data_IF_334466533453
#
_entry.id   IF_334466533453
#
_cell.length_a   1.000
_cell.length_b   1.000
_cell.length_c   1.000
_cell.angle_alpha   90.00
_cell.angle_beta   90.00
_cell.angle_gamma   90.00
#
_symmetry.space_group_name_H-M   'P 1'
#
loop_
_entity.id
_entity.type
_entity.pdbx_description
1 polymer ?
#
# COMPACT_ATOMS: atom_id res chain seq x y z
N UNK A 1 26.03 21.18 38.28
CA UNK A 1 27.18 19.93 38.18
C UNK A 1 26.55 18.18 38.26
N UNK A 2 26.32 17.84 37.21
CA UNK A 2 25.68 16.00 36.62
C UNK A 2 26.77 15.54 37.10
N UNK A 3 26.14 14.60 38.27
CA UNK A 3 26.95 13.63 38.99
C UNK A 3 27.52 12.56 38.12
N UNK A 4 29.64 12.74 37.99
CA UNK A 4 29.52 12.04 37.11
C UNK A 4 28.85 10.12 36.73
N UNK A 5 28.41 9.60 37.80
CA UNK A 5 27.59 8.38 37.85
C UNK A 5 26.40 8.67 36.91
N UNK A 6 25.48 9.74 37.10
CA UNK A 6 24.37 9.89 36.20
C UNK A 6 24.73 9.69 34.72
N UNK A 7 26.01 10.47 34.33
CA UNK A 7 26.64 10.93 33.10
C UNK A 7 27.23 9.26 32.56
N UNK A 8 27.69 8.29 32.93
CA UNK A 8 28.16 7.09 32.55
C UNK A 8 27.12 6.08 32.84
N UNK A 9 25.68 6.38 33.77
CA UNK A 9 24.64 5.58 33.31
C UNK A 9 23.91 6.08 31.61
N UNK A 10 24.16 6.87 31.73
CA UNK A 10 23.34 7.91 30.23
C UNK A 10 24.15 7.04 29.21
N UNK A 11 25.64 7.17 28.99
CA UNK A 11 26.37 6.83 28.23
C UNK A 11 26.04 5.02 27.82
N UNK A 12 26.30 4.21 29.23
CA UNK A 12 25.84 2.93 29.06
C UNK A 12 24.53 2.78 28.26
N UNK A 13 23.01 2.91 28.94
CA UNK A 13 22.18 3.30 28.06
C UNK A 13 22.05 3.51 26.64
N UNK A 14 22.65 4.61 26.19
CA UNK A 14 23.22 5.25 24.54
C UNK A 14 24.02 3.68 24.01
N UNK A 15 24.68 3.28 24.39
CA UNK A 15 25.35 2.16 24.16
C UNK A 15 24.73 0.90 23.70
N UNK A 16 23.76 0.48 24.77
CA UNK A 16 22.70 -0.80 24.56
C UNK A 16 21.86 -0.34 23.19
N UNK A 17 21.50 0.88 23.16
CA UNK A 17 20.50 1.07 21.61
C UNK A 17 21.08 0.47 20.23
N UNK A 18 22.64 0.98 20.40
CA UNK A 18 23.01 0.66 19.15
C UNK A 18 23.61 -1.27 18.74
N UNK A 19 23.12 -1.92 19.79
CA UNK A 19 23.32 -3.66 19.48
C UNK A 19 21.67 -4.07 19.86
N UNK A 20 20.93 -3.13 20.17
CA UNK A 20 19.15 -4.00 19.35
C UNK A 20 19.85 -3.79 17.65
N UNK A 21 19.27 -5.34 17.34
CA UNK A 21 19.51 -5.87 15.99
C UNK A 21 17.67 -5.07 15.20
N UNK A 22 18.25 -4.43 14.35
CA UNK A 22 17.01 -3.76 13.95
C UNK A 22 16.46 -4.70 13.11
N UNK A 23 15.45 -5.26 13.56
CA UNK A 23 14.70 -6.79 12.64
C UNK A 23 13.46 -5.73 11.95
N UNK A 24 13.42 -6.25 10.74
CA UNK A 24 12.24 -5.89 9.88
C UNK A 24 11.06 -5.68 10.95
N UNK A 25 10.86 -3.93 10.83
CA UNK A 25 9.74 -4.09 11.73
C UNK A 25 8.45 -3.81 10.69
N UNK A 26 7.93 -4.79 10.56
CA UNK A 26 6.51 -4.60 9.80
C UNK A 26 5.54 -3.21 10.11
N UNK A 27 5.96 -2.31 9.88
CA UNK A 27 5.24 -1.16 9.91
C UNK A 27 3.82 -0.96 8.98
N UNK A 28 3.14 -1.86 9.89
CA UNK A 28 1.73 -2.09 9.95
C UNK A 28 0.58 -0.95 10.03
N UNK A 29 1.11 0.30 9.99
CA UNK A 29 0.91 1.27 10.95
C UNK A 29 -0.13 2.39 10.58
N UNK A 30 -0.40 2.51 9.30
CA UNK A 30 -0.75 3.98 8.69
C UNK A 30 -1.66 3.58 7.56
N UNK A 31 -1.70 2.33 6.75
CA UNK A 31 -2.63 1.89 5.67
C UNK A 31 -1.30 2.44 4.42
N UNK A 32 -0.14 2.71 4.75
CA UNK A 32 0.75 2.47 3.83
C UNK A 32 1.47 1.65 3.70
N UNK A 33 1.99 0.62 2.93
CA UNK A 33 3.46 -0.59 2.76
C UNK A 33 4.12 -0.04 0.87
N UNK A 34 5.23 -0.65 1.49
CA UNK A 34 6.05 -0.65 0.38
C UNK A 34 6.70 -2.09 -0.35
N UNK A 35 6.63 -2.71 -0.93
CA UNK A 35 7.68 -3.56 -1.33
C UNK A 35 8.54 -3.46 -2.89
N UNK A 36 9.06 -4.42 -2.82
CA UNK A 36 10.48 -4.30 -4.27
C UNK A 36 9.98 -5.30 -4.60
N UNK A 37 9.91 -5.52 -5.93
CA UNK A 37 10.06 -7.13 -6.58
C UNK A 37 11.14 -6.66 -8.22
N UNK A 38 11.17 -7.67 -8.71
CA UNK A 38 11.70 -8.26 -9.95
C UNK A 38 10.38 -8.64 -10.67
N UNK A 39 9.77 -8.02 -12.05
CA UNK A 39 8.99 -7.95 -13.02
C UNK A 39 9.62 -8.34 -14.18
N UNK A 40 10.09 -9.31 -14.73
CA UNK A 40 11.26 -9.43 -16.10
C UNK A 40 12.30 -8.88 -16.32
N UNK A 41 13.30 -9.26 -15.20
CA UNK A 41 14.42 -8.43 -15.36
C UNK A 41 14.37 -6.47 -14.47
N UNK A 42 13.07 -6.14 -14.28
CA UNK A 42 12.90 -4.45 -14.18
C UNK A 42 12.44 -4.83 -12.88
N UNK A 43 12.89 -4.19 -11.87
CA UNK A 43 13.38 -3.60 -10.58
C UNK A 43 12.10 -3.11 -10.23
N UNK A 44 10.76 -3.42 -9.90
CA UNK A 44 9.82 -2.21 -9.40
C UNK A 44 9.43 -2.19 -7.76
N UNK A 45 9.38 -0.45 -7.30
CA UNK A 45 8.72 -0.45 -6.07
C UNK A 45 6.91 -0.46 -6.16
N UNK A 46 6.49 -1.33 -5.40
CA UNK A 46 5.10 -1.23 -5.86
C UNK A 46 5.01 -0.65 -4.05
N UNK A 47 3.73 0.39 -3.74
CA UNK A 47 3.23 1.14 -2.63
C UNK A 47 1.58 1.20 -2.60
N UNK A 48 1.23 0.76 -1.89
CA UNK A 48 -0.35 0.91 -1.15
C UNK A 48 -0.23 1.59 -0.46
N UNK A 49 -1.19 2.43 -0.55
CA UNK A 49 -1.57 3.30 0.41
C UNK A 49 -3.35 3.34 0.42
N UNK A 50 -3.72 3.74 2.17
CA UNK A 50 -5.00 3.99 2.32
C UNK A 50 -5.15 5.10 2.38
N UNK A 51 -6.51 6.48 2.21
CA UNK A 51 -6.26 7.33 2.36
C UNK A 51 -8.18 7.64 2.76
N UNK A 52 -8.39 8.66 3.82
CA UNK A 52 -7.75 8.38 4.79
C UNK A 52 -7.40 7.75 5.56
N UNK A 53 -6.16 7.71 6.44
CA UNK A 53 -5.42 6.55 7.28
C UNK A 53 -6.30 5.92 8.94
N UNK A 54 -7.38 6.84 9.20
CA UNK A 54 -8.24 6.95 10.22
C UNK A 54 -9.04 5.38 9.60
N UNK A 55 -9.48 4.97 10.59
CA UNK A 55 -10.54 3.87 11.34
C UNK A 55 -12.00 4.14 10.72
N UNK A 56 -12.50 5.22 10.70
CA UNK A 56 -13.87 5.90 10.87
C UNK A 56 -14.37 4.96 9.90
N UNK A 57 -15.21 4.50 10.87
CA UNK A 57 -16.26 3.51 10.05
C UNK A 57 -17.52 4.00 8.99
N UNK A 58 -17.61 3.69 7.66
CA UNK A 58 -18.73 3.98 6.84
C UNK A 58 -18.70 5.09 6.10
N UNK A 59 -17.18 5.54 6.31
CA UNK A 59 -16.52 6.82 5.51
C UNK A 59 -16.08 6.05 3.77
N UNK A 60 -16.22 6.88 2.96
CA UNK A 60 -15.21 6.54 1.81
C UNK A 60 -13.40 6.51 2.11
N UNK A 61 -13.18 5.40 1.99
CA UNK A 61 -11.59 5.49 1.59
C UNK A 61 -11.44 5.15 0.39
N UNK A 62 -10.16 5.66 -0.12
CA UNK A 62 -8.96 5.42 -1.06
C UNK A 62 -7.92 4.61 -1.03
N UNK A 63 -8.06 3.15 -1.60
CA UNK A 63 -6.88 2.72 -1.99
C UNK A 63 -6.37 3.10 -3.08
N UNK A 64 -4.72 3.54 -3.21
CA UNK A 64 -4.02 3.87 -4.28
C UNK A 64 -2.84 2.65 -4.09
N UNK A 65 -2.75 2.03 -5.73
CA UNK A 65 -1.50 1.14 -5.67
C UNK A 65 -0.82 1.69 -6.81
N UNK A 66 0.58 1.49 -6.31
CA UNK A 66 1.35 2.50 -6.97
C UNK A 66 2.70 1.40 -7.90
N UNK A 67 2.92 1.74 -8.56
CA UNK A 67 4.23 0.72 -9.35
C UNK A 67 5.02 2.20 -9.98
N UNK A 68 6.41 1.71 -9.39
CA UNK A 68 7.78 2.78 -10.25
C UNK A 68 8.70 1.72 -10.15
N UNK A 69 9.58 2.16 -10.89
CA UNK A 69 10.50 1.22 -11.68
C UNK A 69 12.15 2.27 -10.39
N UNK A 70 12.11 0.93 -9.93
CA UNK A 70 13.29 1.15 -8.61
C UNK A 70 14.33 1.98 -8.89
N UNK A 71 14.74 2.17 -10.07
CA UNK A 71 16.11 2.89 -10.51
C UNK A 71 15.89 4.14 -10.72
N UNK A 72 14.82 4.49 -11.78
CA UNK A 72 14.85 6.11 -11.94
C UNK A 72 13.53 6.62 -11.18
N UNK A 73 12.75 5.57 -10.36
CA UNK A 73 11.73 6.54 -9.54
C UNK A 73 10.56 6.94 -10.57
N UNK A 74 10.35 6.46 -11.73
CA UNK A 74 9.30 7.14 -12.29
C UNK A 74 8.30 5.89 -12.42
N UNK A 75 7.02 6.18 -13.17
CA UNK A 75 6.01 5.49 -12.59
C UNK A 75 6.05 4.68 -14.46
N UNK A 76 5.79 3.34 -13.50
CA UNK A 76 5.49 2.18 -14.62
C UNK A 76 4.46 2.52 -15.62
N UNK A 77 4.33 2.03 -17.04
CA UNK A 77 3.54 2.56 -18.11
C UNK A 77 2.87 0.86 -18.34
N UNK A 78 1.30 0.69 -18.39
CA UNK A 78 0.60 0.00 -19.12
C UNK A 78 0.84 -1.28 -18.13
N UNK A 79 0.68 -1.17 -16.86
CA UNK A 79 1.11 -2.18 -15.27
C UNK A 79 -0.72 -2.86 -14.98
N UNK A 80 -0.59 -3.89 -14.95
CA UNK A 80 -1.62 -4.62 -14.80
C UNK A 80 -1.58 -5.37 -12.66
N UNK A 81 -2.58 -5.17 -12.77
CA UNK A 81 -2.36 -5.47 -10.90
C UNK A 81 -3.37 -6.44 -10.67
N UNK A 82 -3.18 -7.20 -9.94
CA UNK A 82 -3.99 -8.51 -9.29
C UNK A 82 -4.12 -8.20 -7.79
N UNK A 83 -5.22 -7.50 -7.61
CA UNK A 83 -5.36 -6.60 -6.11
C UNK A 83 -6.42 -7.58 -5.95
N UNK A 84 -6.36 -8.21 -4.55
CA UNK A 84 -7.43 -8.83 -3.79
C UNK A 84 -7.81 -7.80 -2.17
N UNK A 85 -8.75 -7.62 -1.91
CA UNK A 85 -9.51 -7.14 -0.73
C UNK A 85 -9.81 -8.12 0.24
N UNK A 86 -9.38 -7.77 1.29
CA UNK A 86 -10.10 -9.10 2.70
C UNK A 86 -10.22 -8.07 3.61
N UNK A 87 -11.23 -8.65 3.96
CA UNK A 87 -12.28 -8.02 5.29
C UNK A 87 -12.08 -9.06 6.18
N UNK A 88 -11.38 -9.28 7.85
CA UNK A 88 -11.73 -10.18 8.70
C UNK A 88 -11.57 -11.55 8.34
N UNK A 89 -10.30 -11.67 7.31
CA UNK A 89 -9.84 -12.78 6.74
C UNK A 89 -10.74 -13.40 5.48
N UNK A 90 -11.91 -12.66 5.41
CA UNK A 90 -12.54 -12.77 4.50
C UNK A 90 -12.20 -12.59 3.05
N UNK A 91 -12.42 -13.07 1.79
CA UNK A 91 -11.86 -12.42 0.56
C UNK A 91 -13.13 -11.81 0.37
N UNK A 92 -13.01 -10.15 0.15
CA UNK A 92 -13.96 -9.19 -0.43
C UNK A 92 -14.02 -9.20 -1.85
N UNK A 93 -12.88 -9.12 -2.57
CA UNK A 93 -13.05 -9.51 -4.08
C UNK A 93 -11.40 -9.87 -4.32
N UNK A 94 -10.80 -10.24 -5.41
CA UNK A 94 -9.48 -10.47 -6.30
C UNK A 94 -10.16 -10.09 -7.89
N UNK A 95 -9.56 -9.02 -8.30
CA UNK A 95 -9.87 -9.02 -9.35
C UNK A 95 -8.15 -8.15 -10.54
N UNK A 96 -8.37 -8.31 -11.55
CA UNK A 96 -7.21 -7.76 -12.34
C UNK A 96 -7.49 -6.07 -12.51
N UNK A 97 -6.50 -5.19 -12.57
CA UNK A 97 -6.60 -3.97 -12.66
C UNK A 97 -5.36 -3.38 -13.39
N UNK A 98 -5.90 -2.45 -14.63
CA UNK A 98 -5.23 -2.05 -15.15
C UNK A 98 -4.92 -0.72 -15.08
N UNK A 99 -3.41 0.09 -15.08
CA UNK A 99 -3.28 1.22 -14.77
C UNK A 99 -2.22 1.53 -15.80
N UNK A 100 -2.30 2.61 -16.41
CA UNK A 100 -2.12 2.91 -17.91
C UNK A 100 -0.42 3.74 -17.63
N UNK A 101 -0.93 4.76 -15.91
CA UNK A 101 0.45 5.45 -15.86
C UNK A 101 0.83 4.79 -14.27
N UNK A 102 0.70 3.10 -14.38
CA UNK A 102 1.47 2.35 -13.33
C UNK A 102 0.88 2.73 -11.60
N UNK A 103 -0.45 3.92 -11.88
CA UNK A 103 -1.13 3.80 -10.49
C UNK A 103 -2.87 3.32 -11.02
N UNK A 104 -3.51 2.68 -9.83
CA UNK A 104 -4.64 2.34 -9.78
C UNK A 104 -5.14 2.78 -8.43
N UNK A 105 -6.35 3.88 -8.67
CA UNK A 105 -7.07 4.52 -7.37
C UNK A 105 -8.38 3.75 -7.02
N UNK A 106 -8.71 3.03 -6.31
CA UNK A 106 -9.85 2.76 -5.88
C UNK A 106 -10.82 3.34 -4.98
N UNK A 107 -12.20 3.82 -5.17
CA UNK A 107 -12.94 4.14 -3.94
C UNK A 107 -13.97 3.18 -3.43
N UNK A 108 -13.56 3.32 -1.96
CA UNK A 108 -14.16 2.17 -1.41
C UNK A 108 -15.23 2.78 -0.76
N UNK A 109 -16.87 2.36 -0.92
CA UNK A 109 -17.74 2.72 -0.26
C UNK A 109 -18.18 1.44 0.91
N UNK A 110 -18.16 1.72 1.68
CA UNK A 110 -18.70 0.62 2.79
C UNK A 110 -19.67 0.49 2.67
N UNK A 111 -20.54 -0.39 2.85
CA UNK A 111 -21.79 -0.66 3.04
C UNK A 111 -22.26 -1.74 4.29
N UNK A 112 -23.63 -1.56 4.43
CA UNK A 112 -23.81 -2.15 5.74
C UNK A 112 -24.24 -3.68 5.32
N UNK A 113 -24.50 -3.96 3.83
CA UNK A 113 -25.42 -5.21 3.30
C UNK A 113 -24.53 -6.19 2.74
N UNK A 114 -23.19 -6.18 3.07
CA UNK A 114 -21.85 -7.12 3.18
C UNK A 114 -21.78 -7.34 1.07
N UNK A 115 -22.75 -7.03 -0.09
CA UNK A 115 -22.75 -7.12 -1.44
C UNK A 115 -21.47 -6.05 -1.79
N UNK A 116 -20.51 -6.48 -2.81
CA UNK A 116 -19.39 -5.86 -3.55
C UNK A 116 -19.92 -5.86 -4.74
N UNK A 117 -19.44 -4.49 -5.39
CA UNK A 117 -19.98 -4.07 -6.46
C UNK A 117 -18.71 -3.47 -6.97
N UNK A 118 -17.96 -3.55 -8.18
CA UNK A 118 -16.92 -2.68 -8.58
C UNK A 118 -17.40 -1.92 -9.53
N UNK A 119 -17.28 -0.42 -9.64
CA UNK A 119 -17.76 0.52 -10.27
C UNK A 119 -16.36 0.50 -11.48
N UNK A 120 -16.63 0.69 -12.93
CA UNK A 120 -15.54 1.17 -13.33
C UNK A 120 -15.74 0.40 -14.77
N UNK A 121 -14.72 0.69 -15.27
CA UNK A 121 -14.80 -0.24 -17.06
C UNK A 121 -14.25 -1.64 -16.94
N UNK A 122 -14.35 -2.67 -17.60
CA UNK A 122 -14.29 -3.68 -17.69
C UNK A 122 -13.33 -4.28 -19.26
N UNK A 123 -12.35 -3.98 -18.92
CA UNK A 123 -11.49 -4.85 -20.78
C UNK A 123 -11.72 -5.86 -21.20
N UNK A 124 -12.67 -6.18 -21.88
CA UNK A 124 -13.12 -7.63 -22.68
C UNK A 124 -12.27 -9.00 -22.58
N UNK A 125 -11.42 -8.34 -23.32
CA UNK A 125 -9.99 -9.79 -23.61
C UNK A 125 -9.24 -9.53 -22.39
N UNK A 126 -8.76 -9.07 -21.31
CA UNK A 126 -8.28 -9.58 -19.94
C UNK A 126 -8.96 -9.42 -19.09
N UNK A 127 -10.29 -9.35 -18.91
CA UNK A 127 -11.01 -9.06 -17.39
C UNK A 127 -10.99 -7.94 -16.47
N UNK A 128 -9.44 -6.73 -16.73
CA UNK A 128 -9.20 -5.98 -16.49
C UNK A 128 -9.54 -4.63 -16.13
N UNK A 129 -10.27 -3.48 -14.39
CA UNK A 129 -10.85 -3.01 -14.40
C UNK A 129 -10.16 -1.81 -14.34
N UNK A 130 -10.44 -0.83 -15.44
CA UNK A 130 -9.16 0.68 -15.65
C UNK A 130 -10.61 1.89 -15.74
N UNK A 131 -9.64 2.21 -14.86
CA UNK A 131 -10.21 4.41 -14.44
C UNK A 131 -10.45 4.50 -15.95
N UNK A 132 -11.71 5.61 -15.89
CA UNK A 132 -11.84 6.39 -16.94
C UNK A 132 -12.35 7.68 -16.53
N UNK A 133 -12.25 9.51 -16.73
CA UNK A 133 -12.74 10.49 -16.50
C UNK A 133 -14.47 9.96 -15.91
N UNK A 134 -15.23 9.44 -16.84
CA UNK A 134 -16.55 9.55 -16.40
C UNK A 134 -16.44 8.22 -15.97
N UNK A 135 -15.70 6.96 -15.30
CA UNK A 135 -16.17 6.06 -14.99
C UNK A 135 -14.41 5.86 -14.00
N UNK A 136 -14.62 6.22 -12.74
CA UNK A 136 -13.28 5.81 -11.53
C UNK A 136 -13.94 4.32 -11.07
N UNK A 137 -12.65 3.61 -10.46
CA UNK A 137 -12.82 2.76 -9.87
C UNK A 137 -13.31 3.13 -8.68
#
# INVERSE_FOLDING_TARGET
MIRSKSLSIMTVCILTVLFVPISNAYGHGLGLDTIKSDVNGKKITITTEITPPDFTENEEKKIIVRAVDSQTNQNTNNTTFLIGLYHEGKMIFRNYFFAANGTVNIKVNPTINGNTTIAGQKYNLFGAWYETNSNPI
#
